data_IF_896797574724
#
_entry.id   IF_896797574724
#
_cell.length_a   1.000
_cell.length_b   1.000
_cell.length_c   1.000
_cell.angle_alpha   90.00
_cell.angle_beta   90.00
_cell.angle_gamma   90.00
#
_symmetry.space_group_name_H-M   'P 1'
#
loop_
_entity.id
_entity.type
_entity.pdbx_description
1 polymer ?
#
# COMPACT_ATOMS: atom_id res chain seq x y z
N UNK A 1 -22.18 19.64 -6.80
CA UNK A 1 -23.52 19.66 -5.75
C UNK A 1 -23.76 18.47 -5.69
N UNK A 2 -23.95 17.77 -4.24
CA UNK A 2 -23.77 16.47 -3.96
C UNK A 2 -25.19 16.38 -2.66
N UNK A 3 -25.80 17.33 -2.99
CA UNK A 3 -27.17 17.27 -2.17
C UNK A 3 -28.43 16.17 -2.61
N UNK A 4 -28.41 15.54 -1.49
CA UNK A 4 -29.43 14.13 -1.65
C UNK A 4 -28.56 12.94 -1.88
N UNK A 5 -27.58 12.62 -2.24
CA UNK A 5 -26.28 11.58 -2.20
C UNK A 5 -25.53 10.92 -0.76
N UNK A 6 -25.89 10.06 -0.79
CA UNK A 6 -25.15 9.15 0.27
C UNK A 6 -23.79 9.63 0.49
N UNK A 7 -22.86 9.33 1.50
CA UNK A 7 -21.26 9.40 1.62
C UNK A 7 -21.28 8.38 0.41
N UNK A 8 -21.72 6.90 0.46
CA UNK A 8 -21.14 5.84 -0.42
C UNK A 8 -20.90 6.25 -1.72
N UNK A 9 -22.73 6.87 -2.01
CA UNK A 9 -22.91 7.19 -4.02
C UNK A 9 -21.67 8.61 -3.87
N UNK A 10 -21.47 9.37 -2.98
CA UNK A 10 -20.74 10.75 -3.48
C UNK A 10 -19.73 9.94 -3.57
N UNK A 11 -18.58 9.20 -2.85
CA UNK A 11 -17.74 8.57 -2.82
C UNK A 11 -17.42 7.65 -4.26
N UNK A 12 -18.70 6.67 -4.73
CA UNK A 12 -18.42 5.93 -6.04
C UNK A 12 -18.88 6.72 -7.03
N UNK A 13 -19.45 7.72 -7.09
CA UNK A 13 -19.28 8.84 -8.07
C UNK A 13 -18.28 9.48 -8.90
N UNK A 14 -16.57 9.13 -8.02
CA UNK A 14 -15.60 9.23 -8.29
C UNK A 14 -15.22 8.70 -9.32
N UNK A 15 -16.07 7.31 -9.71
CA UNK A 15 -15.56 6.07 -10.43
C UNK A 15 -15.89 6.59 -12.12
N UNK A 16 -14.03 6.38 -12.65
CA UNK A 16 -14.30 7.03 -14.27
C UNK A 16 -14.90 5.79 -15.19
N UNK A 17 -16.15 6.01 -15.42
CA UNK A 17 -17.62 5.06 -15.80
C UNK A 17 -16.95 4.11 -17.25
N UNK A 18 -16.67 5.07 -18.03
CA UNK A 18 -15.88 4.75 -19.06
C UNK A 18 -14.74 3.83 -19.34
N UNK A 19 -13.81 4.34 -18.55
CA UNK A 19 -12.83 3.21 -18.25
C UNK A 19 -13.20 2.23 -17.28
N UNK A 20 -13.81 1.94 -16.34
CA UNK A 20 -14.03 1.07 -15.87
C UNK A 20 -14.89 -0.01 -16.32
N UNK A 21 -15.75 0.29 -17.72
CA UNK A 21 -16.41 -0.17 -18.43
C UNK A 21 -15.33 -0.71 -19.71
N UNK A 22 -14.52 -0.47 -19.87
CA UNK A 22 -12.93 -1.52 -20.74
C UNK A 22 -12.63 -2.09 -19.81
N UNK A 23 -12.07 -1.95 -18.69
CA UNK A 23 -11.58 -3.09 -17.88
C UNK A 23 -11.89 -3.95 -17.93
N UNK A 24 -13.88 -3.86 -17.89
CA UNK A 24 -14.51 -5.17 -17.75
C UNK A 24 -14.96 -5.97 -19.18
N UNK A 25 -15.19 -5.16 -20.49
CA UNK A 25 -15.16 -5.33 -21.57
C UNK A 25 -13.87 -6.23 -22.47
N UNK A 26 -12.67 -5.86 -21.56
CA UNK A 26 -11.37 -7.09 -21.83
C UNK A 26 -11.76 -7.64 -21.33
N UNK A 27 -12.19 -8.32 -20.40
CA UNK A 27 -11.86 -9.99 -20.26
C UNK A 27 -13.60 -10.42 -20.25
N UNK A 28 -14.91 -9.92 -21.36
CA UNK A 28 -15.45 -10.46 -21.67
C UNK A 28 -16.92 -10.94 -20.55
N UNK A 29 -17.05 -10.28 -19.75
CA UNK A 29 -17.15 -11.25 -18.27
C UNK A 29 -19.03 -10.47 -17.98
N UNK A 30 -18.87 -9.97 -18.39
CA UNK A 30 -20.30 -9.16 -18.38
C UNK A 30 -21.42 -9.78 -19.73
N UNK A 31 -21.14 -10.59 -20.67
CA UNK A 31 -21.75 -10.70 -21.58
C UNK A 31 -22.67 -11.99 -21.50
N UNK A 32 -23.00 -12.56 -20.24
CA UNK A 32 -23.87 -13.17 -19.48
C UNK A 32 -24.60 -12.67 -18.28
N UNK A 33 -24.28 -11.41 -17.62
CA UNK A 33 -24.96 -10.99 -16.63
C UNK A 33 -25.89 -10.17 -16.66
N UNK A 34 -27.18 -11.09 -16.44
CA UNK A 34 -28.64 -10.51 -17.01
C UNK A 34 -28.48 -9.40 -15.33
N UNK A 35 -28.48 -9.74 -14.51
CA UNK A 35 -28.91 -8.72 -13.09
C UNK A 35 -27.95 -8.58 -12.72
N UNK A 36 -26.91 -8.92 -12.13
CA UNK A 36 -25.59 -8.51 -11.67
C UNK A 36 -24.50 -8.21 -12.04
N UNK A 37 -24.21 -6.71 -12.45
CA UNK A 37 -23.23 -6.57 -13.15
C UNK A 37 -21.65 -6.56 -12.19
N UNK A 38 -20.78 -6.20 -13.06
CA UNK A 38 -19.28 -6.29 -12.57
C UNK A 38 -19.43 -4.70 -11.39
N UNK A 39 -19.80 -3.63 -11.87
CA UNK A 39 -20.29 -2.57 -11.47
C UNK A 39 -21.18 -3.15 -9.85
N UNK A 40 -22.19 -3.93 -10.40
CA UNK A 40 -23.02 -3.95 -9.05
C UNK A 40 -21.89 -4.86 -7.60
N UNK A 41 -21.13 -6.05 -8.44
CA UNK A 41 -20.14 -6.25 -7.40
C UNK A 41 -19.16 -5.39 -6.87
N UNK A 42 -18.51 -4.18 -7.58
CA UNK A 42 -17.66 -3.62 -7.13
C UNK A 42 -18.57 -2.83 -6.09
N UNK A 43 -19.84 -2.67 -5.79
CA UNK A 43 -20.26 -1.34 -5.17
C UNK A 43 -20.79 -2.21 -3.81
N UNK A 44 -21.00 -3.45 -3.59
CA UNK A 44 -21.33 -4.31 -2.38
C UNK A 44 -20.36 -5.05 -2.02
N UNK A 45 -19.03 -5.14 -2.90
CA UNK A 45 -17.97 -5.43 -1.70
C UNK A 45 -17.45 -4.39 -1.22
N UNK A 46 -17.03 -3.47 -2.06
CA UNK A 46 -16.44 -2.20 -1.74
C UNK A 46 -17.42 -1.47 -0.39
N UNK A 47 -18.56 -1.37 -0.37
CA UNK A 47 -19.58 -1.13 0.66
C UNK A 47 -19.53 -2.58 2.09
N UNK A 48 -19.54 -3.84 1.25
CA UNK A 48 -19.32 -4.66 2.42
C UNK A 48 -17.71 -4.30 3.71
N UNK A 49 -16.54 -3.93 2.41
CA UNK A 49 -15.08 -3.63 3.21
C UNK A 49 -15.65 -2.52 3.70
N UNK A 50 -16.07 -1.10 3.30
CA UNK A 50 -16.30 0.28 4.72
C UNK A 50 -16.93 -0.31 5.49
N UNK A 51 -17.89 -0.81 5.48
CA UNK A 51 -18.62 -1.35 6.61
C UNK A 51 -18.64 -2.42 7.88
N UNK A 52 -16.85 -3.22 7.35
CA UNK A 52 -16.61 -4.35 8.16
C UNK A 52 -17.43 -5.43 7.87
N UNK A 53 -18.24 -5.68 7.10
CA UNK A 53 -18.55 -7.01 6.92
C UNK A 53 -17.48 -7.91 7.26
N UNK A 54 -18.11 -9.13 7.61
CA UNK A 54 -17.03 -10.59 7.91
C UNK A 54 -17.49 -11.52 7.24
N UNK A 55 -18.46 -11.60 6.51
CA UNK A 55 -18.98 -12.99 5.41
C UNK A 55 -19.85 -13.13 4.92
N UNK A 56 -20.11 -13.29 3.31
CA UNK A 56 -21.31 -13.41 2.44
C UNK A 56 -22.61 -13.40 3.29
N UNK A 57 -22.59 -14.05 4.16
CA UNK A 57 -24.07 -14.14 5.22
C UNK A 57 -24.23 -12.49 5.78
N UNK A 58 -23.53 -12.47 6.55
CA UNK A 58 -23.54 -10.82 7.01
C UNK A 58 -23.58 -9.53 5.71
N UNK A 59 -23.21 -9.79 4.81
CA UNK A 59 -23.46 -8.92 3.81
C UNK A 59 -24.56 -8.99 3.27
N UNK A 60 -25.74 -10.19 2.94
CA UNK A 60 -26.39 -10.69 2.43
C UNK A 60 -27.40 -10.31 3.68
N UNK A 61 -27.24 -10.22 4.94
CA UNK A 61 -28.26 -9.74 5.81
C UNK A 61 -27.76 -7.97 6.23
N UNK A 62 -27.15 -7.79 5.93
CA UNK A 62 -26.85 -6.07 5.98
C UNK A 62 -27.60 -5.29 4.87
N UNK A 63 -27.32 -6.11 3.69
CA UNK A 63 -28.08 -5.42 2.32
C UNK A 63 -29.49 -5.79 2.31
N UNK A 64 -29.67 -6.49 3.06
CA UNK A 64 -31.59 -6.87 3.38
C UNK A 64 -32.31 -5.99 4.29
N UNK A 65 -31.49 -5.62 5.35
CA UNK A 65 -32.09 -4.75 6.51
C UNK A 65 -32.08 -3.45 5.77
N UNK A 66 -30.81 -2.79 5.05
CA UNK A 66 -31.32 -1.43 4.31
C UNK A 66 -31.84 -1.43 3.09
N UNK A 67 -32.48 -2.34 2.78
CA UNK A 67 -33.32 -2.39 1.73
C UNK A 67 -33.91 -1.27 0.88
N UNK A 68 -34.60 -0.58 1.84
CA UNK A 68 -34.74 1.30 1.27
C UNK A 68 -33.96 1.51 1.38
N UNK A 69 -32.45 1.97 1.40
CA UNK A 69 -31.38 2.68 1.39
C UNK A 69 -30.54 2.65 0.13
N UNK A 70 -30.65 1.63 -0.12
CA UNK A 70 -29.68 0.91 -1.23
C UNK A 70 -29.93 1.33 -2.79
N UNK A 71 -30.88 1.79 -2.83
CA UNK A 71 -31.15 2.70 -4.03
C UNK A 71 -30.22 3.91 -4.34
N UNK A 72 -30.31 4.88 -3.26
CA UNK A 72 -29.55 5.54 -2.61
C UNK A 72 -28.09 5.75 -2.58
N UNK A 73 -27.65 4.43 -2.79
CA UNK A 73 -26.37 3.86 -2.43
C UNK A 73 -25.92 3.42 -3.82
N UNK A 74 -26.66 3.24 -4.87
CA UNK A 74 -26.49 2.96 -6.24
C UNK A 74 -26.09 1.58 -6.77
N UNK A 75 -26.61 0.99 -5.43
CA UNK A 75 -27.06 -0.83 -5.19
C UNK A 75 -28.42 -0.99 -5.56
N UNK A 76 -28.78 -1.66 -6.49
CA UNK A 76 -29.93 -1.98 -7.34
C UNK A 76 -31.24 -3.02 -6.02
N UNK A 77 -30.33 -3.93 -5.61
CA UNK A 77 -31.89 -5.23 -4.45
C UNK A 77 -29.96 -5.24 -3.81
N UNK A 78 -31.02 -5.87 -2.62
CA UNK A 78 -29.90 -6.73 -1.49
C UNK A 78 -29.73 -8.26 -2.37
N UNK A 79 -28.40 -8.34 -3.11
CA UNK A 79 -27.84 -9.12 -3.26
C UNK A 79 -27.69 -10.33 -2.61
N UNK A 80 -27.96 -11.86 -3.20
CA UNK A 80 -27.85 -13.31 -2.47
C UNK A 80 -26.53 -13.70 -2.46
N UNK A 81 -26.48 -13.95 -1.51
CA UNK A 81 -25.02 -14.58 -1.63
C UNK A 81 -24.51 -15.60 -2.09
N UNK A 82 -25.26 -16.23 -2.53
CA UNK A 82 -24.79 -17.14 -3.49
C UNK A 82 -24.47 -16.66 -4.73
N UNK A 83 -24.85 -15.48 -5.39
CA UNK A 83 -24.71 -14.85 -6.51
C UNK A 83 -23.79 -14.14 -6.37
N UNK A 84 -23.01 -13.70 -5.17
CA UNK A 84 -21.74 -12.73 -4.89
C UNK A 84 -20.63 -13.79 -4.79
N UNK A 85 -21.35 -15.18 -4.13
CA UNK A 85 -20.19 -16.10 -4.27
C UNK A 85 -19.82 -16.66 -5.42
N UNK A 86 -20.64 -16.58 -6.50
CA UNK A 86 -20.20 -16.96 -7.95
C UNK A 86 -19.58 -16.07 -8.58
N UNK A 87 -19.95 -14.66 -8.33
CA UNK A 87 -19.28 -13.58 -9.20
C UNK A 87 -18.19 -13.42 -8.36
N UNK A 88 -17.70 -13.78 -7.11
CA UNK A 88 -16.33 -13.64 -6.34
C UNK A 88 -15.57 -14.93 -7.12
N UNK A 89 -16.04 -16.17 -7.25
CA UNK A 89 -15.10 -17.02 -8.12
C UNK A 89 -14.76 -16.98 -9.33
N UNK A 90 -16.17 -16.56 -9.96
CA UNK A 90 -15.71 -16.91 -11.59
C UNK A 90 -15.65 -15.97 -12.23
N UNK A 91 -15.36 -14.63 -12.17
CA UNK A 91 -14.95 -13.05 -12.71
C UNK A 91 -13.78 -13.18 -12.35
N UNK A 92 -13.37 -12.87 -13.70
CA UNK A 92 -11.44 -12.41 -13.63
C UNK A 92 -11.06 -11.28 -12.61
N UNK A 93 -10.32 -11.51 -11.63
CA UNK A 93 -9.57 -10.35 -10.89
C UNK A 93 -8.82 -9.56 -11.22
N UNK A 94 -8.44 -9.29 -12.98
CA UNK A 94 -7.59 -8.51 -13.52
C UNK A 94 -8.31 -7.47 -13.77
N UNK A 95 -9.65 -7.78 -13.67
CA UNK A 95 -10.69 -6.66 -14.48
C UNK A 95 -10.30 -5.11 -12.94
N UNK A 96 -10.38 -5.76 -11.46
CA UNK A 96 -10.18 -4.90 -10.67
C UNK A 96 -8.21 -4.47 -10.06
N UNK A 97 -7.75 -5.05 -11.32
CA UNK A 97 -6.03 -4.95 -10.98
C UNK A 97 -6.30 -3.71 -12.27
N UNK A 98 -6.92 -4.08 -13.65
CA UNK A 98 -6.52 -2.86 -14.59
C UNK A 98 -7.29 -1.82 -13.70
N UNK A 99 -8.40 -1.76 -13.10
CA UNK A 99 -9.11 -0.62 -12.92
C UNK A 99 -8.48 0.30 -11.68
N UNK A 100 -7.46 -0.37 -11.08
CA UNK A 100 -6.57 0.01 -9.73
C UNK A 100 -5.61 1.16 -10.77
N UNK A 101 -4.90 0.35 -11.62
CA UNK A 101 -4.06 0.97 -12.50
C UNK A 101 -4.60 2.52 -13.40
N UNK A 102 -5.83 1.97 -13.67
CA UNK A 102 -6.42 3.26 -14.01
C UNK A 102 -6.80 4.36 -13.01
N UNK A 103 -7.30 4.00 -12.08
CA UNK A 103 -7.34 4.85 -11.01
C UNK A 103 -6.12 5.25 -10.38
N UNK A 104 -5.27 4.95 -10.51
CA UNK A 104 -3.64 4.79 -10.25
C UNK A 104 -3.42 6.15 -10.86
N UNK A 105 -3.26 6.61 -11.92
CA UNK A 105 -3.53 7.21 -13.10
C UNK A 105 -3.87 8.99 -12.83
N UNK A 106 -5.32 8.84 -12.55
CA UNK A 106 -6.24 9.23 -12.04
C UNK A 106 -5.57 10.25 -10.73
N UNK A 107 -5.38 9.32 -9.76
CA UNK A 107 -5.14 10.13 -8.64
C UNK A 107 -3.90 10.37 -8.12
N UNK A 108 -2.92 9.79 -8.58
CA UNK A 108 -1.21 10.07 -8.57
C UNK A 108 -0.84 11.58 -8.69
N UNK A 109 -1.37 12.29 -9.65
CA UNK A 109 -0.72 13.76 -10.21
C UNK A 109 -1.77 14.72 -9.32
N UNK A 110 -3.06 14.20 -8.46
CA UNK A 110 -3.88 15.18 -7.87
C UNK A 110 -2.59 15.34 -6.48
N UNK A 111 -1.83 14.25 -6.34
CA UNK A 111 -0.60 14.25 -4.77
C UNK A 111 0.65 14.58 -5.00
N UNK A 112 0.78 15.04 -6.26
CA UNK A 112 2.57 15.72 -7.01
C UNK A 112 2.96 16.49 -6.02
N UNK A 113 1.78 17.56 -6.12
CA UNK A 113 2.55 19.17 -5.03
C UNK A 113 1.86 18.85 -3.56
N UNK A 114 1.73 17.70 -3.07
CA UNK A 114 1.56 17.32 -1.83
C UNK A 114 3.55 17.34 -1.12
N UNK A 115 3.30 17.82 -0.04
CA UNK A 115 4.94 18.74 0.57
C UNK A 115 4.97 16.68 1.00
N UNK A 116 6.52 16.13 0.92
CA UNK A 116 7.43 15.26 1.39
C UNK A 116 7.42 16.03 2.76
N UNK A 117 7.51 15.23 3.82
CA UNK A 117 8.24 15.86 4.99
C UNK A 117 9.58 16.02 5.03
N UNK A 118 10.21 15.72 4.08
CA UNK A 118 11.72 16.07 3.84
C UNK A 118 11.59 17.20 2.53
N UNK A 119 12.40 18.02 2.70
CA UNK A 119 12.48 18.85 1.02
C UNK A 119 13.36 18.52 0.41
N UNK A 120 12.51 17.16 -0.41
CA UNK A 120 13.44 16.73 -1.73
C UNK A 120 13.03 16.78 -2.51
N UNK A 121 13.33 17.08 -3.89
CA UNK A 121 12.92 17.09 -5.13
C UNK A 121 12.49 15.33 -6.03
N UNK A 122 12.74 14.48 -5.58
CA UNK A 122 13.24 13.30 -5.84
C UNK A 122 11.99 12.47 -5.49
N UNK A 123 11.51 11.95 -6.04
CA UNK A 123 10.01 11.03 -5.68
C UNK A 123 10.90 10.03 -4.56
N UNK A 124 10.13 9.59 -3.79
CA UNK A 124 10.25 8.80 -2.35
C UNK A 124 9.24 7.99 -2.56
N UNK A 125 9.70 6.69 -2.41
CA UNK A 125 8.89 5.15 -2.70
C UNK A 125 9.72 4.31 -1.44
N UNK A 126 8.68 3.96 -0.78
CA UNK A 126 8.56 2.45 -0.01
C UNK A 126 8.27 1.58 -0.41
N UNK A 127 8.87 -0.04 -0.30
CA UNK A 127 9.05 -1.08 -0.63
C UNK A 127 8.96 -1.92 0.19
N UNK A 128 7.62 -2.83 0.15
CA UNK A 128 8.49 -3.67 1.35
C UNK A 128 6.49 -5.12 0.98
N UNK A 129 6.86 -6.16 2.07
CA UNK A 129 5.77 -6.97 1.78
C UNK A 129 5.10 -7.31 3.14
N UNK A 130 4.16 -7.19 2.85
CA UNK A 130 3.22 -8.04 3.80
C UNK A 130 2.44 -9.57 3.63
N UNK A 131 2.61 -10.70 4.36
CA UNK A 131 1.97 -11.33 4.64
C UNK A 131 0.35 -11.62 5.02
N UNK A 132 -0.56 -11.99 4.57
CA UNK A 132 -1.94 -12.24 4.80
C UNK A 132 -2.36 -13.60 4.92
N UNK A 133 -2.25 -14.16 6.40
CA UNK A 133 -2.65 -15.57 6.39
C UNK A 133 -3.61 -16.38 6.16
N UNK A 134 -3.81 -17.40 5.86
CA UNK A 134 -4.50 -17.86 5.09
C UNK A 134 -5.37 -19.36 6.06
N UNK A 135 -6.30 -19.60 6.04
CA UNK A 135 -6.79 -21.09 6.64
C UNK A 135 -6.24 -21.88 5.25
N UNK A 136 -5.71 -22.98 5.86
CA UNK A 136 -5.08 -24.07 4.75
C UNK A 136 -6.23 -24.97 4.67
N UNK A 137 -7.15 -25.11 5.53
CA UNK A 137 -7.79 -26.09 5.15
C UNK A 137 -9.27 -26.19 4.02
N UNK A 138 -8.67 -24.92 4.00
CA UNK A 138 -9.99 -23.70 3.24
C UNK A 138 -9.59 -23.24 1.78
N UNK A 139 -7.63 -22.98 2.15
CA UNK A 139 -7.18 -22.26 0.48
C UNK A 139 -5.95 -23.59 0.94
N UNK A 140 -5.81 -24.51 0.45
CA UNK A 140 -5.08 -26.08 0.00
C UNK A 140 -4.09 -25.20 -0.66
N UNK A 141 -4.38 -24.52 -1.56
CA UNK A 141 -3.37 -23.89 -3.14
C UNK A 141 -2.57 -22.58 -2.49
N UNK A 142 -2.82 -22.37 -1.18
CA UNK A 142 -1.83 -21.07 -0.81
C UNK A 142 -0.81 -21.40 0.23
N UNK A 143 -0.53 -22.95 0.29
CA UNK A 143 0.12 -24.10 1.16
C UNK A 143 1.78 -22.80 0.75
N UNK A 144 2.59 -22.53 1.97
CA UNK A 144 3.46 -22.09 1.89
C UNK A 144 4.83 -22.98 2.80
N UNK A 145 3.90 -23.38 4.24
CA UNK A 145 4.50 -24.52 4.99
C UNK A 145 3.77 -25.26 5.14
N UNK A 146 4.27 -26.27 6.11
CA UNK A 146 4.04 -27.58 6.68
C UNK A 146 2.27 -27.28 7.13
N UNK A 147 2.04 -26.18 7.94
CA UNK A 147 1.15 -26.10 8.90
C UNK A 147 0.48 -24.00 8.38
N UNK A 148 1.19 -23.92 7.34
CA UNK A 148 0.62 -22.78 7.35
C UNK A 148 0.53 -22.47 5.45
N UNK A 149 -0.65 -21.57 5.38
CA UNK A 149 -1.26 -21.05 4.18
C UNK A 149 -1.42 -19.24 3.83
N UNK A 150 -1.07 -18.65 2.81
CA UNK A 150 -1.20 -17.58 2.87
C UNK A 150 -0.35 -16.84 1.47
N UNK A 151 -0.78 -15.61 1.02
CA UNK A 151 -0.27 -15.22 0.01
C UNK A 151 0.52 -13.57 0.48
N UNK A 152 1.43 -13.24 -0.23
CA UNK A 152 2.20 -11.60 -0.37
C UNK A 152 1.73 -10.86 -0.59
N UNK A 153 1.52 -9.79 0.06
CA UNK A 153 1.58 -8.14 -1.14
C UNK A 153 2.85 -7.72 -0.63
N UNK A 154 3.56 -7.74 -1.79
CA UNK A 154 4.35 -6.57 -1.97
C UNK A 154 3.71 -5.42 -2.69
N UNK A 155 4.33 -3.94 -2.16
CA UNK A 155 3.35 -2.62 -2.07
C UNK A 155 4.73 -2.19 -2.28
N UNK A 156 4.93 -1.40 -3.78
CA UNK A 156 5.93 0.06 -3.50
C UNK A 156 4.87 1.31 -3.31
N UNK A 157 5.14 1.86 -2.20
CA UNK A 157 4.40 3.47 -1.43
C UNK A 157 5.03 4.00 -2.44
N UNK A 158 4.26 5.35 -2.98
CA UNK A 158 4.49 6.84 -3.17
C UNK A 158 4.16 7.44 -1.81
N UNK A 159 5.60 8.24 -0.92
CA UNK A 159 5.34 8.22 0.15
C UNK A 159 4.69 9.59 -0.11
N UNK A 160 4.59 10.54 -1.18
CA UNK A 160 4.02 11.99 -1.15
C UNK A 160 2.22 11.71 -1.03
N UNK A 161 1.57 10.23 -1.09
CA UNK A 161 0.67 10.49 -0.61
C UNK A 161 0.14 9.23 -0.62
N UNK A 162 0.85 8.52 0.37
CA UNK A 162 0.49 6.80 0.52
C UNK A 162 0.08 5.88 -0.51
N UNK A 163 0.32 6.48 -1.98
CA UNK A 163 -0.48 5.72 -2.87
C UNK A 163 0.58 4.48 -3.21
N UNK A 164 -0.26 3.38 -3.11
CA UNK A 164 0.20 2.12 -3.70
C UNK A 164 0.35 1.88 -5.49
N UNK A 165 1.58 2.98 -5.69
CA UNK A 165 2.42 2.68 -6.93
C UNK A 165 2.28 1.09 -7.79
N UNK A 166 2.55 0.21 -6.94
CA UNK A 166 2.93 -1.16 -7.48
C UNK A 166 2.59 -2.20 -6.44
N UNK A 167 1.14 -3.10 -6.93
CA UNK A 167 1.03 -4.08 -5.83
C UNK A 167 1.22 -5.57 -6.67
N UNK A 168 1.75 -6.36 -5.87
CA UNK A 168 2.24 -7.83 -6.65
C UNK A 168 1.48 -8.79 -5.76
N UNK A 169 1.04 -9.54 -5.94
CA UNK A 169 0.23 -10.70 -5.10
C UNK A 169 1.31 -12.03 -5.61
N UNK A 170 1.87 -13.07 -4.83
CA UNK A 170 2.40 -14.38 -4.62
C UNK A 170 2.00 -15.41 -3.70
N UNK A 171 2.31 -16.28 -3.71
CA UNK A 171 2.41 -17.15 -2.65
C UNK A 171 3.20 -16.65 -1.72
N UNK A 172 3.03 -17.32 -0.52
CA UNK A 172 4.22 -16.63 0.93
C UNK A 172 5.08 -17.56 0.89
N UNK A 173 5.23 -18.06 -0.32
CA UNK A 173 6.57 -19.30 -0.36
C UNK A 173 7.67 -18.45 -1.13
N UNK A 174 7.29 -17.65 -1.86
CA UNK A 174 8.42 -16.50 -2.72
C UNK A 174 9.36 -15.82 -1.56
N UNK A 175 10.62 -15.46 -1.97
CA UNK A 175 11.29 -14.97 -1.16
C UNK A 175 10.76 -13.36 -2.09
N UNK A 176 11.16 -12.54 -0.75
CA UNK A 176 11.09 -10.76 -0.68
C UNK A 176 11.64 -10.48 -1.79
N UNK A 177 12.96 -10.65 -1.73
CA UNK A 177 13.85 -10.14 -2.85
C UNK A 177 13.70 -10.09 -4.49
N UNK A 178 13.08 -11.40 -4.71
CA UNK A 178 12.65 -11.37 -6.09
C UNK A 178 11.52 -10.80 -6.46
N UNK A 179 10.45 -10.11 -5.78
CA UNK A 179 9.66 -9.17 -6.12
C UNK A 179 10.42 -7.77 -6.74
N UNK A 180 11.55 -7.46 -6.44
CA UNK A 180 12.24 -6.36 -6.36
C UNK A 180 12.24 -6.56 -8.62
N UNK A 181 12.09 -8.05 -8.94
CA UNK A 181 12.31 -8.12 -10.33
C UNK A 181 11.65 -7.97 -11.14
N UNK A 182 10.24 -7.58 -10.17
CA UNK A 182 9.18 -6.63 -11.10
C UNK A 182 8.80 -5.58 -10.61
N UNK A 183 9.73 -4.34 -9.90
CA UNK A 183 9.38 -2.76 -9.83
C UNK A 183 9.82 -2.39 -11.29
N UNK A 184 9.34 -1.34 -11.33
CA UNK A 184 9.07 -0.14 -12.24
C UNK A 184 10.11 0.69 -11.41
N UNK A 185 11.64 0.92 -12.04
CA UNK A 185 12.08 2.09 -11.79
C UNK A 185 12.29 3.56 -12.47
N UNK A 186 11.75 4.14 -11.76
CA UNK A 186 12.21 5.55 -12.35
C UNK A 186 13.57 6.06 -11.35
N UNK A 187 14.37 7.11 -13.13
CA UNK A 187 15.16 7.33 -12.51
C UNK A 187 15.26 8.93 -11.62
N UNK A 188 16.11 9.04 -11.37
CA UNK A 188 16.08 9.80 -9.82
C UNK A 188 15.36 9.74 -8.70
N UNK A 189 14.50 8.53 -9.05
CA UNK A 189 13.93 8.16 -7.17
C UNK A 189 14.71 7.58 -6.41
N UNK A 190 14.38 7.47 -5.21
CA UNK A 190 14.82 6.92 -3.67
C UNK A 190 14.24 5.80 -3.71
N UNK A 191 14.36 4.67 -3.48
CA UNK A 191 13.98 3.95 -2.41
C UNK A 191 14.26 2.97 -1.53
N UNK A 192 13.26 3.08 -0.23
CA UNK A 192 13.48 2.95 0.94
C UNK A 192 13.13 1.57 0.88
N UNK A 193 13.76 -0.06 1.67
CA UNK A 193 13.99 -1.15 1.67
C UNK A 193 14.16 -1.43 3.10
N UNK A 194 13.39 -2.53 3.68
CA UNK A 194 14.53 -3.56 4.84
C UNK A 194 15.47 -4.03 4.34
N UNK A 195 16.28 -4.12 5.12
CA UNK A 195 17.73 -5.14 5.04
C UNK A 195 17.33 -6.75 4.45
N UNK A 196 16.28 -7.04 4.55
CA UNK A 196 15.75 -8.38 4.01
C UNK A 196 16.10 -8.03 2.02
N UNK A 197 16.04 -6.95 1.58
CA UNK A 197 15.60 -6.51 0.23
C UNK A 197 17.12 -6.51 -0.01
N UNK A 198 18.38 -6.66 0.91
CA UNK A 198 19.89 -6.80 0.30
C UNK A 198 20.26 -7.71 -0.48
N UNK A 199 20.57 -7.47 -1.76
CA UNK A 199 20.65 -7.98 -2.86
C UNK A 199 21.53 -7.41 -3.50
N UNK A 200 22.76 -7.14 -3.98
CA UNK A 200 23.80 -6.31 -4.31
C UNK A 200 23.64 -6.47 -5.91
N UNK A 201 23.44 -8.05 -6.87
CA UNK A 201 23.06 -7.90 -7.82
C UNK A 201 22.02 -7.02 -7.94
N UNK A 202 20.85 -7.43 -7.25
CA UNK A 202 19.57 -6.69 -7.95
C UNK A 202 20.02 -4.62 -8.00
N UNK A 203 20.52 -4.44 -6.36
CA UNK A 203 20.26 -3.21 -5.98
C UNK A 203 21.08 -2.78 -7.47
N UNK A 204 22.34 -3.28 -7.45
CA UNK A 204 23.12 -2.72 -9.03
C UNK A 204 22.98 -2.78 -10.28
N UNK A 205 22.03 -3.69 -10.75
CA UNK A 205 21.38 -3.84 -12.37
C UNK A 205 19.96 -3.09 -12.08
N UNK A 206 18.99 -3.34 -10.69
CA UNK A 206 17.93 -2.54 -11.34
C UNK A 206 17.99 -0.91 -10.53
N UNK A 207 18.60 -0.92 -9.75
CA UNK A 207 18.55 0.65 -8.90
C UNK A 207 19.92 1.60 -9.71
N UNK A 208 20.53 1.31 -9.35
CA UNK A 208 22.09 1.68 -9.45
C UNK A 208 22.10 2.23 -10.92
N UNK A 209 22.32 0.80 -12.00
CA UNK A 209 22.15 1.09 -13.10
C UNK A 209 20.97 1.84 -13.85
N UNK A 210 19.49 2.26 -13.30
CA UNK A 210 19.26 3.26 -13.65
C UNK A 210 19.05 4.41 -13.15
N UNK A 211 20.38 4.85 -12.60
CA UNK A 211 20.43 6.17 -12.21
C UNK A 211 19.44 6.61 -11.04
N UNK A 212 18.68 5.31 -10.03
CA UNK A 212 18.12 5.52 -8.94
C UNK A 212 18.62 5.75 -7.60
N UNK A 213 18.11 5.50 -6.34
CA UNK A 213 18.92 5.33 -5.50
C UNK A 213 18.32 4.73 -4.56
N UNK A 214 19.00 4.15 -3.39
CA UNK A 214 18.37 3.32 -2.75
C UNK A 214 18.71 3.94 -0.98
N UNK A 215 17.81 3.79 -0.56
CA UNK A 215 18.28 3.39 1.29
C UNK A 215 17.63 2.06 2.51
N UNK A 216 18.77 1.31 2.24
CA UNK A 216 17.96 0.42 2.97
C UNK A 216 19.43 0.40 4.99
N UNK A 217 19.37 -0.92 5.71
CA UNK A 217 20.09 -1.17 6.17
C UNK A 217 20.90 -1.95 6.23
N UNK A 218 22.22 -1.92 6.57
CA UNK A 218 22.91 -2.51 6.42
C UNK A 218 23.28 -3.72 7.16
N UNK A 219 23.54 -5.18 6.18
CA UNK A 219 23.70 -6.47 6.82
C UNK A 219 24.86 -6.22 7.90
N UNK A 220 24.75 -7.01 9.22
CA UNK A 220 25.79 -7.05 10.12
C UNK A 220 27.25 -8.14 9.80
N UNK A 221 26.92 -8.90 8.39
CA UNK A 221 27.85 -9.71 7.97
C UNK A 221 28.52 -9.44 6.84
N UNK A 222 28.01 -8.57 6.55
CA UNK A 222 28.73 -7.55 4.90
C UNK A 222 30.28 -7.29 5.33
N UNK A 223 30.83 -7.67 4.24
CA UNK A 223 32.48 -7.08 4.33
C UNK A 223 32.50 -6.16 2.89
N UNK A 224 33.32 -5.46 3.64
CA UNK A 224 33.39 -3.91 2.84
C UNK A 224 35.21 -3.13 3.55
N UNK A 225 35.61 -2.22 2.84
CA UNK A 225 36.56 -1.77 3.38
C UNK A 225 36.16 -0.16 3.48
N UNK A 226 36.57 0.82 3.88
CA UNK A 226 36.17 1.99 4.34
C UNK A 226 36.85 2.91 3.11
N UNK A 227 36.61 3.57 2.36
CA UNK A 227 37.47 4.24 1.35
C UNK A 227 38.11 5.77 1.64
N UNK A 228 37.14 6.72 2.46
CA UNK A 228 36.83 7.77 3.01
C UNK A 228 35.84 7.66 4.10
N UNK A 229 35.96 8.75 4.98
CA UNK A 229 34.83 9.18 6.06
C UNK A 229 35.43 10.63 5.55
N UNK A 230 33.91 11.02 6.17
CA UNK A 230 33.29 12.39 6.10
C UNK A 230 33.57 13.01 7.04
N UNK A 231 33.08 14.16 7.73
CA UNK A 231 33.16 14.86 9.15
C UNK A 231 31.71 15.25 9.44
N UNK A 232 31.20 14.39 10.33
CA UNK A 232 30.05 14.67 10.69
C UNK A 232 29.75 15.87 11.85
N UNK A 233 28.42 16.10 12.52
CA UNK A 233 27.99 16.73 13.61
C UNK A 233 27.39 15.56 14.32
N UNK A 234 28.16 15.40 15.29
CA UNK A 234 27.50 14.10 16.25
C UNK A 234 26.47 14.75 16.92
N UNK A 235 26.21 15.72 17.49
CA UNK A 235 25.00 16.69 17.92
C UNK A 235 23.55 16.22 17.38
N UNK A 236 23.45 15.89 16.09
CA UNK A 236 22.82 15.38 15.11
C UNK A 236 21.85 13.73 15.48
N UNK A 237 23.20 13.24 16.21
CA UNK A 237 23.30 11.92 16.27
C UNK A 237 23.59 10.91 15.05
N UNK A 238 24.46 11.43 14.07
CA UNK A 238 25.39 10.26 13.17
C UNK A 238 26.90 11.00 13.70
N UNK A 239 26.92 9.05 14.13
CA UNK A 239 28.28 8.68 14.31
C UNK A 239 29.38 8.51 13.24
N UNK A 240 29.02 8.26 12.46
CA UNK A 240 30.25 7.90 11.25
C UNK A 240 29.23 8.27 9.55
N UNK A 241 30.10 8.60 8.79
CA UNK A 241 29.46 8.84 7.38
C UNK A 241 30.88 8.64 6.65
N UNK A 242 30.69 7.01 5.77
CA UNK A 242 31.76 6.51 5.56
C UNK A 242 31.42 6.56 3.77
N UNK A 243 32.75 6.32 3.10
CA UNK A 243 32.38 6.06 1.85
C UNK A 243 32.95 4.23 1.96
N UNK A 244 32.26 3.34 1.18
CA UNK A 244 32.86 2.06 1.59
C UNK A 244 33.03 1.41 0.09
N UNK A 245 33.74 0.54 0.10
CA UNK A 245 33.58 -0.91 -1.34
C UNK A 245 33.74 -1.87 -0.57
N UNK A 246 32.88 -3.05 -1.23
CA UNK A 246 32.44 -4.38 -0.51
C UNK A 246 34.02 -5.14 -1.28
N UNK A 247 34.29 -5.84 -0.78
CA UNK A 247 35.21 -6.74 -0.56
C UNK A 247 35.15 -8.11 -0.57
N UNK A 248 33.85 -8.75 0.20
CA UNK A 248 33.59 -10.05 -0.49
C UNK A 248 33.55 -10.77 -1.56
N UNK A 249 34.01 -11.77 -1.72
CA UNK A 249 34.77 -12.55 -3.45
C UNK A 249 33.23 -12.28 -4.12
N UNK A 250 32.07 -12.79 -3.80
CA UNK A 250 30.62 -12.24 -4.49
C UNK A 250 30.18 -10.67 -4.87
N UNK A 251 30.05 -10.44 -3.56
CA UNK A 251 29.28 -9.32 -3.41
C UNK A 251 29.75 -7.35 -4.12
N UNK A 252 31.77 -7.91 -3.97
CA UNK A 252 32.89 -7.24 -4.67
C UNK A 252 32.28 -6.86 -6.62
N UNK A 253 32.01 -8.68 -6.89
CA UNK A 253 32.02 -8.68 -8.34
C UNK A 253 30.42 -8.17 -8.34
N UNK A 254 29.29 -7.75 -7.70
CA UNK A 254 27.96 -7.62 -7.90
C UNK A 254 28.17 -6.26 -8.40
N UNK A 255 28.62 -5.68 -7.14
CA UNK A 255 28.53 -4.25 -6.99
C UNK A 255 29.81 -3.69 -6.74
N UNK A 256 30.11 -2.96 -8.03
CA UNK A 256 31.65 -3.19 -8.30
C UNK A 256 31.55 -1.10 -7.89
N UNK A 257 30.69 -0.60 -7.78
CA UNK A 257 30.97 0.84 -7.50
C UNK A 257 30.90 0.72 -5.82
N UNK A 258 31.23 2.65 -5.61
CA UNK A 258 31.42 2.65 -3.74
C UNK A 258 30.21 3.03 -3.43
N UNK A 259 29.62 2.53 -2.36
CA UNK A 259 28.54 2.75 -1.33
C UNK A 259 28.78 3.94 -0.17
N UNK A 260 28.02 4.22 0.17
CA UNK A 260 27.43 4.86 1.56
C UNK A 260 27.09 4.43 2.70
N UNK A 261 27.73 4.05 3.69
CA UNK A 261 27.37 3.78 4.69
C UNK A 261 27.22 4.72 5.93
N UNK A 262 26.32 5.22 6.58
CA UNK A 262 25.94 5.89 7.09
C UNK A 262 25.33 5.62 8.85
N UNK A 263 25.95 5.91 10.05
CA UNK A 263 26.00 5.14 11.55
C UNK A 263 25.46 6.25 11.88
N UNK A 264 23.94 6.16 12.50
CA UNK A 264 23.18 6.89 13.19
C UNK A 264 22.61 6.36 14.90
N UNK A 265 23.00 6.93 15.87
CA UNK A 265 22.41 6.80 17.10
C UNK A 265 20.96 7.25 17.42
N UNK A 266 20.03 6.50 17.50
CA UNK A 266 18.89 7.40 17.71
C UNK A 266 18.59 7.17 19.66
N UNK A 267 19.01 8.47 19.92
CA UNK A 267 19.21 8.59 21.62
C UNK A 267 17.96 8.79 22.61
N UNK A 268 16.28 8.24 21.83
CA UNK A 268 15.61 7.90 21.94
C UNK A 268 15.58 6.74 22.50
N UNK A 269 15.81 5.60 21.81
CA UNK A 269 16.08 4.38 21.99
C UNK A 269 17.39 3.91 22.39
N UNK A 270 18.46 4.23 22.26
CA UNK A 270 19.82 4.09 22.31
C UNK A 270 20.19 2.58 21.42
N UNK A 271 19.75 3.12 20.00
CA UNK A 271 20.15 1.86 19.32
C UNK A 271 20.91 2.72 18.07
N UNK A 272 22.02 1.98 17.93
CA UNK A 272 22.84 2.16 16.74
C UNK A 272 22.70 1.19 15.66
N UNK A 273 22.28 2.03 14.07
CA UNK A 273 22.09 1.64 12.91
C UNK A 273 22.64 2.37 12.22
N UNK A 274 23.04 1.64 11.11
CA UNK A 274 23.94 1.30 9.78
C UNK A 274 23.14 1.62 8.52
N UNK A 275 22.82 2.74 7.98
CA UNK A 275 22.06 2.78 6.59
C UNK A 275 23.23 2.67 5.36
N UNK A 276 23.21 2.14 4.72
CA UNK A 276 23.52 1.67 3.07
C UNK A 276 22.89 2.60 2.17
N UNK A 277 23.74 3.05 1.62
CA UNK A 277 22.86 4.03 0.05
C UNK A 277 23.83 4.38 -1.09
N UNK A 278 23.67 4.37 -2.03
CA UNK A 278 24.32 4.76 -3.35
C UNK A 278 24.27 5.97 -3.23
N UNK A 279 23.45 7.00 -2.89
CA UNK A 279 23.55 8.33 -3.01
C UNK A 279 24.42 9.37 -2.11
N UNK A 280 25.15 9.73 -2.55
CA UNK A 280 26.32 10.48 -2.08
C UNK A 280 26.15 11.96 -2.25
N UNK A 281 24.90 12.68 -2.07
CA UNK A 281 24.82 14.31 -2.10
C UNK A 281 23.98 14.65 -1.49
N UNK A 282 22.87 13.48 -0.71
CA UNK A 282 22.45 14.07 0.82
C UNK A 282 23.34 13.85 1.81
N UNK A 283 22.46 15.08 2.80
CA UNK A 283 23.38 15.46 4.14
C UNK A 283 23.71 13.56 4.62
N UNK A 284 23.95 13.39 5.67
CA UNK A 284 24.11 12.60 6.31
C UNK A 284 22.51 11.68 7.65
N UNK A 285 22.22 13.07 8.07
CA UNK A 285 21.29 13.28 8.35
C UNK A 285 20.27 12.99 7.90
N UNK A 286 19.54 13.29 6.50
CA UNK A 286 18.75 13.13 5.43
C UNK A 286 18.64 11.44 4.97
N UNK A 287 19.57 11.32 4.95
CA UNK A 287 19.71 9.57 5.23
C UNK A 287 18.62 8.45 5.53
N UNK A 288 19.18 9.28 7.05
CA UNK A 288 18.08 8.51 8.57
C UNK A 288 17.10 8.81 8.96
N UNK A 289 16.44 10.29 7.90
CA UNK A 289 15.38 10.32 8.19
C UNK A 289 14.48 9.86 6.72
N UNK A 290 14.88 9.88 5.79
CA UNK A 290 14.54 8.67 4.80
C UNK A 290 14.17 7.33 5.12
N UNK A 291 14.99 6.88 5.63
CA UNK A 291 15.30 5.42 6.48
C UNK A 291 13.84 5.31 7.14
N UNK A 292 13.71 6.61 7.75
CA UNK A 292 12.88 6.71 8.72
C UNK A 292 10.92 6.43 8.02
N UNK A 293 10.86 7.03 6.61
CA UNK A 293 10.02 7.28 6.50
C UNK A 293 9.42 6.05 5.33
N UNK A 294 10.39 4.97 5.34
CA UNK A 294 10.03 3.23 5.45
C UNK A 294 8.50 2.70 5.87
N UNK A 295 7.99 3.26 7.23
CA UNK A 295 7.31 3.02 8.14
C UNK A 295 5.93 2.95 7.44
N UNK A 296 6.27 4.14 6.32
CA UNK A 296 4.55 4.50 5.85
C UNK A 296 4.77 3.18 4.91
N UNK A 297 5.26 2.81 4.48
CA UNK A 297 4.56 1.22 3.93
C UNK A 297 4.00 0.05 4.62
N UNK A 298 4.32 0.02 5.99
CA UNK A 298 3.76 -0.48 7.11
C UNK A 298 2.73 -0.65 7.47
N UNK A 299 2.58 1.00 7.70
CA UNK A 299 0.99 1.85 7.92
C UNK A 299 -0.04 1.42 6.63
N UNK A 300 0.53 2.01 5.52
CA UNK A 300 -0.19 0.87 4.54
C UNK A 300 -1.05 0.25 4.74
N UNK A 301 0.17 -1.09 5.18
CA UNK A 301 -0.64 -2.51 5.54
C UNK A 301 -1.50 -2.61 6.30
N UNK A 302 -0.95 -2.11 7.10
CA UNK A 302 -2.05 -1.74 8.59
C UNK A 302 -3.69 -1.52 8.41
N UNK A 303 -3.22 -0.47 7.59
CA UNK A 303 -4.77 0.17 7.07
C UNK A 303 -5.17 -0.30 6.47
N UNK A 304 -4.56 -1.42 4.90
CA UNK A 304 -5.56 -2.16 4.19
C UNK A 304 -6.30 -3.36 4.77
N UNK A 305 -5.23 -3.95 5.83
CA UNK A 305 -5.68 -4.75 6.74
C UNK A 305 -6.55 -4.87 7.39
N UNK A 306 -6.59 -3.48 8.18
CA UNK A 306 -8.02 -3.57 9.34
C UNK A 306 -9.31 -2.68 9.08
N UNK A 307 -8.89 -1.78 8.05
CA UNK A 307 -10.39 -1.06 7.57
C UNK A 307 -11.26 -1.35 6.29
N UNK A 308 -10.40 -2.41 5.00
CA UNK A 308 -10.11 -3.27 4.19
C UNK A 308 -10.77 -4.64 4.64
N UNK A 309 -10.57 -5.09 5.55
CA UNK A 309 -11.27 -6.43 6.39
C UNK A 309 -10.89 -7.16 4.93
N UNK A 310 -9.36 -7.02 4.27
CA UNK A 310 -8.61 -8.26 3.80
C UNK A 310 -8.21 -9.53 4.59
N UNK A 311 -8.18 -9.61 6.17
CA UNK A 311 -7.98 -10.89 6.73
C UNK A 311 -9.50 -11.84 6.63
N UNK A 312 -10.12 -11.30 6.69
CA UNK A 312 -11.74 -11.83 6.31
C UNK A 312 -12.56 -12.48 4.91
N UNK A 313 -11.99 -13.34 3.96
CA UNK A 313 -12.36 -13.84 2.86
C UNK A 313 -13.43 -14.06 2.61
N UNK A 314 -14.04 -13.68 1.56
CA UNK A 314 -16.01 -13.89 1.49
C UNK A 314 -15.63 -15.37 0.22
N UNK A 315 -14.73 -16.02 -0.04
CA UNK A 315 -14.38 -16.67 -0.98
C UNK A 315 -12.82 -17.55 -0.87
N UNK A 316 -12.73 -18.82 -0.65
CA UNK A 316 -11.63 -19.64 -0.72
C UNK A 316 -10.85 -20.26 -1.81
N UNK A 317 -11.20 -19.74 -3.05
CA UNK A 317 -10.47 -19.90 -4.35
C UNK A 317 -9.15 -18.82 -4.64
N UNK A 318 -8.38 -18.97 -5.26
CA UNK A 318 -7.53 -17.83 -5.46
C UNK A 318 -8.17 -16.85 -6.35
N UNK A 319 -9.07 -16.76 -7.21
CA UNK A 319 -9.55 -15.74 -7.88
C UNK A 319 -10.48 -15.06 -6.84
N UNK A 320 -11.32 -15.32 -6.06
CA UNK A 320 -12.46 -14.55 -5.28
C UNK A 320 -11.27 -13.93 -4.26
N UNK A 321 -10.14 -14.79 -3.70
CA UNK A 321 -9.53 -13.59 -2.53
C UNK A 321 -8.54 -12.81 -3.46
N UNK A 322 -8.01 -12.95 -4.39
CA UNK A 322 -7.20 -11.78 -5.27
C UNK A 322 -8.33 -10.89 -5.68
N UNK A 323 -9.62 -11.09 -6.06
CA UNK A 323 -10.29 -10.25 -6.88
C UNK A 323 -10.65 -9.55 -5.54
N UNK A 324 -11.16 -9.76 -3.83
CA UNK A 324 -11.10 -9.03 -2.91
C UNK A 324 -10.16 -7.90 -2.43
N UNK A 325 -9.03 -8.33 -2.85
CA UNK A 325 -7.66 -7.34 -2.13
C UNK A 325 -8.01 -6.53 -3.40
N UNK A 326 -7.90 -6.44 -4.77
CA UNK A 326 -7.69 -5.44 -5.47
C UNK A 326 -9.36 -4.64 -5.40
N UNK A 327 -10.27 -5.41 -5.23
CA UNK A 327 -11.45 -4.42 -4.68
C UNK A 327 -10.94 -3.50 -3.20
N UNK A 328 -10.21 -3.97 -2.67
CA UNK A 328 -9.96 -3.23 -1.58
C UNK A 328 -9.02 -2.16 -2.03
N UNK A 329 -7.91 -2.44 -2.93
CA UNK A 329 -7.38 -1.59 -3.28
C UNK A 329 -7.75 -0.41 -4.03
N UNK A 330 -8.44 -0.68 -4.69
CA UNK A 330 -9.55 0.08 -5.74
C UNK A 330 -10.36 0.83 -4.50
N UNK A 331 -10.99 0.71 -3.69
CA UNK A 331 -11.43 1.46 -2.60
C UNK A 331 -10.83 2.61 -1.83
N UNK A 332 -9.68 1.74 -1.52
CA UNK A 332 -8.19 3.16 -1.58
C UNK A 332 -7.93 3.70 -2.06
N UNK A 333 -7.91 3.67 -3.16
CA UNK A 333 -7.62 5.06 -4.49
C UNK A 333 -8.76 5.67 -4.68
N UNK A 334 -9.89 5.06 -4.43
CA UNK A 334 -11.27 6.09 -4.36
C UNK A 334 -11.06 6.87 -3.13
N UNK A 335 -11.06 6.42 -2.29
CA UNK A 335 -10.84 7.35 -0.68
C UNK A 335 -9.97 8.67 -0.56
N UNK A 336 -9.00 8.04 -1.69
CA UNK A 336 -7.70 8.79 -1.75
C UNK A 336 -8.08 9.97 -2.53
N UNK A 337 -8.61 9.92 -4.02
CA UNK A 337 -9.13 10.33 -4.87
C UNK A 337 -10.49 11.55 -4.08
N UNK A 338 -11.63 10.95 -2.84
CA UNK A 338 -12.05 11.52 -2.80
C UNK A 338 -11.62 13.05 -1.88
N UNK A 339 -10.73 12.65 -0.95
CA UNK A 339 -9.87 13.35 -0.20
C UNK A 339 -9.32 14.04 -1.15
N UNK A 340 -8.75 14.77 -2.29
CA UNK A 340 -8.49 15.48 -3.43
C UNK A 340 -9.29 16.20 -3.72
N UNK A 341 -10.40 15.56 -4.10
CA UNK A 341 -11.30 16.55 -5.50
C UNK A 341 -12.35 17.00 -4.18
N UNK A 342 -12.65 16.30 -3.05
CA UNK A 342 -13.57 17.25 -2.23
C UNK A 342 -12.81 18.24 -1.43
N UNK A 343 -11.42 18.70 -0.83
CA UNK A 343 -10.78 19.24 -0.29
C UNK A 343 -11.09 18.55 0.95
N UNK A 344 -10.74 17.51 1.34
CA UNK A 344 -11.05 17.10 3.08
C UNK A 344 -9.24 16.94 3.60
N UNK A 345 -9.14 18.08 4.68
CA UNK A 345 -7.58 17.82 5.25
C UNK A 345 -7.18 16.62 6.47
N UNK A 346 -8.63 15.97 6.83
CA UNK A 346 -8.39 14.71 7.77
C UNK A 346 -7.21 13.70 6.72
N UNK A 347 -6.61 12.81 7.55
CA UNK A 347 -5.73 11.56 7.32
C UNK A 347 -6.56 10.67 6.38
N UNK A 348 -6.20 9.84 5.61
CA UNK A 348 -7.22 8.86 4.95
C UNK A 348 -7.37 7.84 5.94
N UNK A 349 -6.82 7.70 6.91
CA UNK A 349 -7.02 6.83 7.92
C UNK A 349 -7.93 7.59 9.07
N UNK A 350 -8.19 8.42 9.00
CA UNK A 350 -9.88 9.28 10.08
C UNK A 350 -10.47 9.33 8.91
N UNK A 351 -10.30 9.33 7.80
CA UNK A 351 -11.79 9.34 6.49
C UNK A 351 -12.14 8.01 6.97
N UNK A 352 -11.44 6.95 6.56
CA UNK A 352 -11.70 5.46 6.46
C UNK A 352 -12.57 5.21 7.58
N UNK A 353 -11.88 5.24 8.48
CA UNK A 353 -12.66 4.58 9.83
C UNK A 353 -14.32 5.46 10.17
N UNK A 354 -14.10 6.90 9.81
CA UNK A 354 -15.32 7.32 10.15
C UNK A 354 -16.18 7.40 8.82
N UNK A 355 -15.82 7.02 7.49
CA UNK A 355 -16.79 6.78 6.57
C UNK A 355 -17.21 5.69 6.81
N UNK A 356 -17.41 4.78 7.28
CA UNK A 356 -17.92 3.19 7.31
C UNK A 356 -19.55 3.33 8.39
N UNK A 357 -19.19 4.49 9.34
CA UNK A 357 -20.22 4.50 10.03
C UNK A 357 -21.20 5.69 9.43
N UNK A 358 -21.19 6.27 8.77
CA UNK A 358 -22.02 7.42 8.11
C UNK A 358 -22.29 7.27 6.62
N UNK A 359 -21.94 5.77 5.72
CA UNK A 359 -22.34 5.35 4.63
C UNK A 359 -23.57 5.85 3.91
N UNK A 360 -24.14 5.36 4.67
CA UNK A 360 -25.68 5.64 4.25
C UNK A 360 -26.38 7.15 4.81
N UNK A 361 -25.94 8.08 5.32
CA UNK A 361 -25.88 9.42 4.96
C UNK A 361 -25.83 10.53 3.91
N UNK A 362 -26.67 11.57 3.83
CA UNK A 362 -27.13 12.57 2.96
C UNK A 362 -25.83 13.47 3.03
N UNK A 363 -25.04 13.40 4.34
CA UNK A 363 -24.00 14.94 4.30
C UNK A 363 -23.36 15.08 3.22
N UNK A 364 -22.75 16.06 2.99
CA UNK A 364 -21.84 16.43 1.90
C UNK A 364 -20.71 15.39 2.87
N UNK A 365 -19.93 15.20 2.29
CA UNK A 365 -18.47 14.39 2.11
C UNK A 365 -17.71 15.47 3.14
N UNK A 366 -17.55 16.26 2.69
CA UNK A 366 -16.65 17.45 2.70
C UNK A 366 -17.44 18.19 4.48
N UNK A 367 -18.42 18.31 4.56
CA UNK A 367 -19.19 18.66 5.67
C UNK A 367 -19.08 17.77 7.02
N UNK A 368 -19.04 16.80 6.29
CA UNK A 368 -18.91 15.09 7.95
C UNK A 368 -16.95 15.92 8.25
N UNK A 369 -16.22 16.05 7.54
CA UNK A 369 -14.89 15.98 8.04
C UNK A 369 -14.48 17.88 8.76
N UNK A 370 -14.84 18.56 7.64
CA UNK A 370 -14.24 19.82 8.16
C UNK A 370 -15.24 20.70 8.84
N UNK A 371 -16.44 19.97 9.79
CA UNK A 371 -16.67 20.39 10.97
C UNK A 371 -16.18 19.82 12.00
N UNK A 372 -15.28 18.42 12.22
CA UNK A 372 -14.37 18.10 12.92
C UNK A 372 -13.33 18.85 13.31
N UNK A 373 -12.94 19.36 14.62
CA UNK A 373 -12.71 20.09 14.78
C UNK A 373 -11.64 19.55 15.04
N UNK A 374 -10.39 19.99 14.04
CA UNK A 374 -8.81 19.35 14.18
C UNK A 374 -8.70 19.11 15.16
N UNK A 375 -8.58 17.87 16.10
CA UNK A 375 -7.81 17.39 16.84
C UNK A 375 -6.12 17.35 15.99
N UNK A 376 -5.62 18.14 16.93
CA UNK A 376 -3.95 18.13 16.56
C UNK A 376 -3.52 16.53 17.10
N UNK A 377 -4.08 15.57 16.37
CA UNK A 377 -3.11 14.56 16.38
C UNK A 377 -1.80 14.82 15.70
N UNK A 378 -1.06 15.44 16.63
CA UNK A 378 0.53 15.21 16.64
C UNK A 378 0.69 13.56 16.10
N UNK A 379 1.51 13.16 15.18
CA UNK A 379 1.27 12.32 14.44
C UNK A 379 2.46 11.52 15.46
N UNK A 380 3.14 11.61 16.11
CA UNK A 380 4.01 11.64 17.33
C UNK A 380 3.38 10.10 17.73
N UNK A 381 2.68 9.63 17.69
CA UNK A 381 2.05 8.04 18.08
C UNK A 381 2.21 7.48 16.82
N UNK A 382 2.16 7.55 15.70
CA UNK A 382 2.04 7.23 14.34
C UNK A 382 3.84 6.72 14.48
N UNK A 383 4.51 7.14 14.97
CA UNK A 383 5.92 7.12 14.80
C UNK A 383 6.34 6.47 16.00
N UNK A 384 6.74 5.06 16.02
CA UNK A 384 6.73 4.36 17.39
C UNK A 384 8.29 4.78 17.08
N UNK A 385 8.83 4.94 18.20
CA UNK A 385 10.44 4.94 18.03
C UNK A 385 11.32 4.31 17.20
N UNK A 386 11.98 5.04 16.52
CA UNK A 386 12.77 4.22 15.09
C UNK A 386 12.42 3.03 14.56
N UNK A 387 12.28 2.32 15.19
CA UNK A 387 11.98 0.81 15.30
C UNK A 387 10.56 0.40 16.35
N UNK A 388 9.83 -0.63 16.16
CA UNK A 388 9.13 -1.47 16.88
C UNK A 388 9.90 -2.73 17.35
N UNK A 389 8.95 -3.11 18.15
CA UNK A 389 9.66 -4.43 19.38
C UNK A 389 10.01 -5.54 18.29
N UNK A 390 9.05 -5.49 17.53
CA UNK A 390 9.06 -7.18 16.59
C UNK A 390 10.05 -6.82 14.84
N UNK A 391 10.77 -6.05 15.13
CA UNK A 391 11.57 -5.89 14.25
C UNK A 391 13.69 -7.19 14.55
N UNK A 392 12.74 -8.09 15.25
CA UNK A 392 13.37 -9.02 15.91
C UNK A 392 12.81 -10.07 15.38
#
# INVERSE_FOLDING_TARGET
>A
MNKGKTIFSQIMSLIPERDFKTCVDRYKVNYRARNFSCKDQFLVMSYAQLTGRDSLRDIENCLTALSSKLYHCGISYAVPRNTLAKANEKRDWHIYKDFADVLLKKVRPLYAKDKFRLDLDNMVYAFDSSTISLCLKLCPWAKFRKNKGGIKMHTLVDLRGNLPVSVYLTSASVNDVKALDNLYIEPSAIYLMDRGYVDFNRLFKLITKKNAFFVTRAKDNMLFEVVSEAEVDKSTGIISDERIKLTGLHTAKWYSEELRMVTYEDYATNKVYRFLTNNMEYEALTISELYRERWNVELYFKWIKQHLHIKSFYGTSENAIYLQIWIAICTYLLLAYAKKVMHIDQSLHTISKNVGLFLTDKTPLNDLFNKAVPTEETEDWLYPSLFSPDDF
#
